data_IF_804864478620
#
_entry.id   IF_804864478620
#
_cell.length_a   1.000
_cell.length_b   1.000
_cell.length_c   1.000
_cell.angle_alpha   90.00
_cell.angle_beta   90.00
_cell.angle_gamma   90.00
#
_symmetry.space_group_name_H-M   'P 1'
#
loop_
_entity.id
_entity.type
_entity.pdbx_description
1 polymer ?
#
# COMPACT_ATOMS: atom_id res chain seq x y z
N UNK A 1 -36.89 -6.82 57.17
CA UNK A 1 -37.43 -5.90 56.15
C UNK A 1 -36.55 -5.72 54.94
N UNK A 2 -36.69 -6.99 54.03
CA UNK A 2 -35.81 -6.87 52.98
C UNK A 2 -36.19 -5.54 51.70
N UNK A 3 -34.81 -5.60 50.84
CA UNK A 3 -35.30 -4.23 49.60
C UNK A 3 -35.42 -2.93 49.48
N UNK A 4 -34.60 -2.22 48.91
CA UNK A 4 -33.47 -2.38 47.84
C UNK A 4 -33.21 -0.95 47.08
N UNK A 5 -32.25 -0.04 47.91
CA UNK A 5 -31.16 0.50 46.80
C UNK A 5 -31.91 1.60 45.61
N UNK A 6 -31.41 2.15 45.29
CA UNK A 6 -31.56 3.51 44.44
C UNK A 6 -30.78 4.88 44.60
N UNK A 7 -29.99 5.60 44.32
CA UNK A 7 -29.55 6.48 43.55
C UNK A 7 -30.03 8.08 44.23
N UNK A 8 -29.62 9.04 44.86
CA UNK A 8 -28.59 9.55 44.82
C UNK A 8 -28.64 10.70 43.88
N UNK A 9 -28.95 11.56 44.75
CA UNK A 9 -29.13 13.17 43.67
C UNK A 9 -30.32 13.61 42.39
N UNK A 10 -31.56 14.04 43.69
CA UNK A 10 -32.53 14.52 43.22
C UNK A 10 -32.96 15.91 43.83
N UNK A 11 -31.80 17.18 44.17
CA UNK A 11 -32.33 18.55 45.23
C UNK A 11 -30.84 18.97 44.93
N UNK A 12 -30.49 19.57 43.93
CA UNK A 12 -30.04 21.26 44.42
C UNK A 12 -30.11 22.24 42.67
N UNK A 13 -31.63 22.13 42.77
CA UNK A 13 -32.37 23.38 42.00
C UNK A 13 -31.66 24.65 43.01
N UNK A 14 -31.38 25.26 43.51
CA UNK A 14 -30.86 26.51 43.36
C UNK A 14 -30.30 27.51 43.19
N UNK A 15 -29.84 28.61 42.94
CA UNK A 15 -29.24 29.55 42.75
C UNK A 15 -27.85 29.74 42.27
N UNK A 16 -28.06 30.23 41.03
CA UNK A 16 -26.91 31.22 40.53
C UNK A 16 -27.43 31.66 39.14
N UNK A 17 -28.05 32.69 39.39
CA UNK A 17 -28.28 34.19 38.41
C UNK A 17 -26.92 34.88 38.55
N UNK A 18 -25.92 34.46 37.95
CA UNK A 18 -24.78 35.40 37.22
C UNK A 18 -25.37 35.29 35.08
N UNK A 19 -24.98 36.36 35.03
CA UNK A 19 -25.42 36.71 33.72
C UNK A 19 -24.07 35.89 33.10
N UNK A 20 -24.28 35.31 31.92
CA UNK A 20 -23.73 34.38 31.05
C UNK A 20 -23.33 35.60 29.79
N UNK A 21 -22.03 36.37 29.39
CA UNK A 21 -22.08 37.19 28.29
C UNK A 21 -22.33 36.73 27.12
N UNK A 22 -22.99 36.37 26.15
CA UNK A 22 -23.26 36.04 24.88
C UNK A 22 -22.25 36.89 24.45
N UNK A 23 -21.17 36.30 23.81
CA UNK A 23 -20.02 36.59 22.84
C UNK A 23 -20.45 35.62 21.58
N UNK A 24 -20.58 36.93 20.85
CA UNK A 24 -20.59 36.72 19.18
C UNK A 24 -19.65 36.12 19.20
N UNK A 25 -19.60 34.45 18.40
CA UNK A 25 -19.00 33.93 17.83
C UNK A 25 -18.87 34.15 16.19
N UNK A 26 -18.29 34.98 15.66
CA UNK A 26 -17.86 36.04 14.45
C UNK A 26 -17.14 34.47 13.79
N UNK A 27 -17.64 33.63 13.16
CA UNK A 27 -17.52 32.74 12.58
C UNK A 27 -16.96 32.92 11.08
N UNK A 28 -15.21 33.74 11.70
CA UNK A 28 -14.38 33.97 10.71
C UNK A 28 -13.77 32.94 9.73
N UNK A 29 -14.08 32.69 9.16
CA UNK A 29 -14.04 31.55 7.83
C UNK A 29 -13.04 31.67 7.01
N UNK A 30 -11.47 31.28 8.12
CA UNK A 30 -10.40 31.24 6.88
C UNK A 30 -10.59 30.20 6.27
N UNK A 31 -10.41 30.46 5.05
CA UNK A 31 -9.82 29.89 3.90
C UNK A 31 -8.72 29.19 3.72
N UNK A 32 -7.83 28.62 4.92
CA UNK A 32 -7.07 27.95 4.70
C UNK A 32 -7.23 27.40 3.29
N UNK A 33 -6.36 27.99 2.19
CA UNK A 33 -5.97 27.45 0.85
C UNK A 33 -4.43 26.46 1.50
N UNK A 34 -4.62 24.85 1.89
CA UNK A 34 -4.27 24.28 1.80
C UNK A 34 -3.45 24.25 0.08
N UNK A 35 -2.29 24.95 0.60
CA UNK A 35 -1.19 24.91 -0.63
C UNK A 35 -1.28 23.22 -1.17
N UNK A 36 -1.54 22.74 -1.67
CA UNK A 36 -0.85 21.22 -2.20
C UNK A 36 0.72 21.51 -2.79
N UNK A 37 1.14 21.39 -1.58
CA UNK A 37 2.54 21.20 -1.51
C UNK A 37 3.17 19.99 -2.72
N UNK A 38 2.91 19.92 -3.75
CA UNK A 38 3.15 18.90 -4.39
C UNK A 38 4.46 18.86 -4.12
N UNK A 39 5.23 18.25 -3.24
CA UNK A 39 6.12 17.54 -3.13
C UNK A 39 6.88 16.42 -4.09
N UNK A 40 7.14 16.99 -5.13
CA UNK A 40 8.01 16.29 -6.33
C UNK A 40 9.24 15.78 -5.53
N UNK A 41 8.87 14.84 -5.24
CA UNK A 41 10.17 13.82 -4.34
C UNK A 41 10.65 13.69 -5.79
N UNK A 42 11.35 14.22 -6.15
CA UNK A 42 12.59 13.41 -7.46
C UNK A 42 13.11 12.28 -6.85
N UNK A 43 12.35 11.09 -6.45
CA UNK A 43 13.01 9.72 -6.91
C UNK A 43 13.70 9.86 -7.87
N UNK A 44 15.29 9.35 -7.62
CA UNK A 44 16.06 9.11 -9.29
C UNK A 44 15.57 8.49 -9.99
N UNK A 45 15.48 9.03 -11.29
CA UNK A 45 14.76 8.98 -12.78
C UNK A 45 14.93 6.93 -12.19
N UNK A 46 13.21 6.47 -12.34
CA UNK A 46 13.82 4.88 -12.06
C UNK A 46 14.52 4.00 -13.02
N UNK A 47 15.37 3.47 -11.91
CA UNK A 47 17.13 2.79 -12.82
C UNK A 47 16.05 2.08 -14.07
N UNK A 48 14.59 1.87 -14.06
CA UNK A 48 14.43 0.52 -15.17
C UNK A 48 13.57 1.50 -15.86
N UNK A 49 14.29 2.07 -17.21
CA UNK A 49 13.65 3.01 -17.97
C UNK A 49 12.52 2.12 -18.87
N UNK A 50 13.05 0.98 -19.38
CA UNK A 50 12.72 0.00 -20.00
C UNK A 50 11.71 -0.95 -19.80
N UNK A 51 11.73 -1.53 -18.44
CA UNK A 51 10.59 -2.42 -17.96
C UNK A 51 9.27 -1.22 -17.59
N UNK A 52 8.26 -2.34 -17.24
CA UNK A 52 7.08 -1.53 -17.25
C UNK A 52 6.78 -1.85 -15.33
N UNK A 53 5.99 -0.79 -14.68
CA UNK A 53 5.44 -0.85 -13.33
C UNK A 53 5.28 -2.85 -13.18
N UNK A 54 5.95 -4.07 -12.20
CA UNK A 54 5.26 -4.72 -11.85
C UNK A 54 4.02 -4.94 -11.40
N UNK A 55 3.85 -4.05 -10.15
CA UNK A 55 2.63 -4.30 -9.04
C UNK A 55 1.63 -3.51 -10.00
N UNK A 56 0.54 -3.56 -9.72
CA UNK A 56 -0.92 -3.67 -9.87
C UNK A 56 -0.85 -1.79 -9.50
N UNK A 57 -0.98 -0.88 -10.62
CA UNK A 57 -1.17 0.05 -10.04
C UNK A 57 -2.54 1.01 -10.26
N UNK A 58 -3.38 -0.54 -10.20
CA UNK A 58 -5.05 -0.36 -9.47
C UNK A 58 -5.11 -0.21 -8.63
N UNK A 59 -4.26 -0.55 -7.26
CA UNK A 59 -4.40 -0.69 -5.96
C UNK A 59 -5.05 0.53 -5.63
N UNK A 60 -5.72 0.54 -4.66
CA UNK A 60 -5.83 1.80 -3.96
C UNK A 60 -6.07 1.77 -2.28
N UNK A 61 -5.36 1.41 -1.70
CA UNK A 61 -5.02 0.65 -0.36
C UNK A 61 -5.87 -0.08 0.59
N UNK A 62 -5.44 0.23 1.76
CA UNK A 62 -6.39 -0.59 2.20
C UNK A 62 -8.23 -0.18 3.20
N UNK A 63 -8.80 -1.81 2.76
CA UNK A 63 -10.41 -1.01 2.62
C UNK A 63 -10.99 -0.57 1.31
N UNK A 64 -10.51 -0.57 0.28
CA UNK A 64 -11.21 -0.44 -1.03
C UNK A 64 -10.39 -0.85 -1.98
N UNK A 65 -11.82 -1.44 -3.00
CA UNK A 65 -12.82 -1.51 -2.73
C UNK A 65 -13.92 -1.93 -1.48
N UNK A 66 -13.18 -2.83 -0.89
CA UNK A 66 -14.11 -3.46 0.59
C UNK A 66 -13.14 -4.02 1.56
N UNK A 67 -12.93 -4.73 2.50
CA UNK A 67 -12.60 -5.54 3.34
C UNK A 67 -12.07 -6.29 3.19
N UNK A 68 -12.69 -7.25 1.82
CA UNK A 68 -11.98 -8.39 1.60
C UNK A 68 -11.52 -8.62 0.12
N UNK A 69 -11.84 -7.93 -0.61
CA UNK A 69 -11.18 -7.61 -2.14
C UNK A 69 -10.27 -5.87 -2.09
N UNK A 70 -9.65 -5.38 -1.16
CA UNK A 70 -8.55 -4.68 -1.70
C UNK A 70 -6.94 -5.02 -1.56
N UNK A 71 -6.10 -4.50 -1.82
CA UNK A 71 -4.76 -4.03 -2.11
C UNK A 71 -3.84 -2.74 -1.69
N UNK A 72 -2.73 -3.47 -1.17
CA UNK A 72 -2.03 -2.12 -0.82
C UNK A 72 -1.55 -1.47 -1.73
N UNK A 73 -1.42 -0.39 -1.72
CA UNK A 73 -0.63 0.75 -2.95
C UNK A 73 0.72 0.05 -2.86
N UNK A 74 1.62 0.24 -4.34
CA UNK A 74 2.93 0.13 -4.68
C UNK A 74 4.04 0.83 -3.13
N UNK A 75 3.43 1.98 -2.80
CA UNK A 75 4.32 2.67 -1.38
C UNK A 75 3.68 1.82 -0.70
N UNK A 76 2.96 1.65 0.15
CA UNK A 76 2.34 0.86 1.19
C UNK A 76 3.05 -0.83 0.92
N UNK A 77 3.51 -1.29 0.15
CA UNK A 77 4.15 -2.45 0.01
C UNK A 77 6.01 -2.37 0.20
N UNK A 78 6.05 -0.61 -0.35
CA UNK A 78 7.52 -0.70 -0.32
C UNK A 78 8.00 -1.18 -1.71
N UNK A 79 7.57 -1.29 -2.81
CA UNK A 79 8.10 -2.10 -4.14
C UNK A 79 9.12 -1.10 -4.76
N UNK A 80 10.44 -1.44 -4.56
CA UNK A 80 11.67 -1.06 -5.08
C UNK A 80 12.17 -1.41 -6.06
N UNK A 81 12.91 -0.45 -7.23
CA UNK A 81 13.16 -1.09 -8.69
C UNK A 81 14.20 -0.49 -8.65
N UNK A 82 15.58 -1.46 -8.38
CA UNK A 82 17.07 -1.88 -8.54
C UNK A 82 17.82 -2.20 -9.43
N UNK A 83 18.83 -1.94 -10.50
CA UNK A 83 19.48 -2.30 -11.49
C UNK A 83 20.35 -2.98 -11.19
N UNK A 84 20.89 -3.62 -11.15
CA UNK A 84 22.16 -4.52 -11.22
C UNK A 84 22.11 -5.79 -10.82
N UNK A 85 23.03 -6.73 -10.70
CA UNK A 85 23.31 -8.38 -10.32
C UNK A 85 22.75 -8.11 -9.05
N UNK A 86 21.55 -9.34 -9.19
CA UNK A 86 21.06 -9.31 -8.23
C UNK A 86 21.91 -10.55 -7.76
N UNK A 87 22.63 -10.78 -6.94
CA UNK A 87 23.08 -11.69 -5.96
C UNK A 87 22.78 -12.67 -5.64
N UNK A 88 21.46 -13.52 -5.51
CA UNK A 88 20.55 -14.69 -5.57
C UNK A 88 20.63 -14.83 -6.91
N UNK A 89 20.90 -14.48 -8.25
CA UNK A 89 20.55 -15.02 -9.03
C UNK A 89 21.87 -14.50 -10.34
N UNK A 90 23.20 -15.29 -9.95
CA UNK A 90 24.20 -14.85 -10.75
C UNK A 90 24.49 -15.13 -12.18
N UNK A 91 23.35 -15.67 -12.81
CA UNK A 91 22.91 -16.22 -13.96
C UNK A 91 22.34 -14.78 -14.74
N UNK A 92 22.10 -13.81 -14.24
CA UNK A 92 21.66 -12.74 -14.79
C UNK A 92 22.20 -11.81 -15.28
N UNK A 93 22.76 -11.01 -15.99
CA UNK A 93 22.75 -10.13 -16.70
C UNK A 93 23.04 -9.07 -15.64
N UNK A 94 24.16 -8.05 -15.72
CA UNK A 94 24.71 -6.75 -15.23
C UNK A 94 23.42 -5.56 -15.32
N UNK A 95 22.53 -5.42 -16.23
CA UNK A 95 22.02 -4.65 -16.94
C UNK A 95 20.56 -5.13 -16.92
N UNK A 96 20.25 -5.64 -15.72
CA UNK A 96 18.63 -6.46 -15.26
C UNK A 96 18.31 -5.71 -13.96
N UNK A 97 17.23 -5.01 -13.96
CA UNK A 97 16.40 -5.06 -13.34
C UNK A 97 15.40 -5.30 -12.68
N UNK A 98 15.45 -5.43 -11.23
CA UNK A 98 15.07 -6.26 -10.28
C UNK A 98 14.18 -5.52 -9.33
N UNK A 99 13.21 -6.21 -8.48
CA UNK A 99 12.20 -5.76 -7.83
C UNK A 99 12.05 -6.31 -6.92
N UNK A 100 11.81 -6.28 -5.58
CA UNK A 100 11.57 -7.36 -4.17
C UNK A 100 10.02 -6.47 -3.49
N UNK A 101 9.33 -7.59 -3.74
CA UNK A 101 8.08 -7.16 -3.30
C UNK A 101 7.51 -7.90 -1.92
N UNK A 102 7.93 -6.90 -0.72
CA UNK A 102 6.83 -7.94 0.50
C UNK A 102 6.08 -7.22 0.78
N UNK A 103 4.67 -8.30 0.83
CA UNK A 103 3.36 -8.12 0.81
C UNK A 103 3.30 -8.25 2.46
N UNK A 104 2.32 -7.28 2.99
CA UNK A 104 1.97 -6.88 4.19
C UNK A 104 1.15 -8.04 5.27
N UNK A 105 1.77 -7.95 6.28
CA UNK A 105 0.94 -9.19 6.76
C UNK A 105 -0.79 -8.78 6.54
N UNK A 106 -1.20 -10.02 6.57
CA UNK A 106 -3.08 -10.53 6.35
C UNK A 106 -3.06 -10.49 4.75
N UNK A 107 -2.32 -10.15 4.07
CA UNK A 107 -2.23 -10.49 2.27
C UNK A 107 -0.69 -11.33 2.08
N UNK A 108 -1.41 -11.61 1.06
CA UNK A 108 -0.30 -12.85 0.27
C UNK A 108 -0.73 -12.10 -1.04
N UNK A 109 1.29 -12.93 -1.96
CA UNK A 109 1.60 -12.09 -3.32
C UNK A 109 0.50 -12.99 -4.38
N UNK A 110 0.00 -12.00 -5.40
CA UNK A 110 -0.79 -13.01 -6.62
C UNK A 110 0.12 -12.28 -7.64
N UNK A 111 0.53 -13.38 -8.32
CA UNK A 111 1.57 -13.44 -9.66
C UNK A 111 0.52 -13.68 -10.73
N UNK A 112 0.21 -12.85 -11.75
CA UNK A 112 -0.07 -13.38 -12.80
C UNK A 112 1.07 -13.77 -13.91
N UNK A 113 1.15 -15.29 -14.09
CA UNK A 113 1.99 -16.14 -15.40
C UNK A 113 1.36 -16.32 -16.04
N UNK A 114 1.69 -16.33 -17.61
CA UNK A 114 0.59 -16.58 -18.64
C UNK A 114 -0.49 -16.62 -18.27
N UNK A 115 -0.94 -15.15 -17.95
CA UNK A 115 -2.37 -15.16 -18.06
C UNK A 115 -3.30 -15.76 -16.77
N UNK A 116 -3.44 -16.44 -15.71
CA UNK A 116 -3.14 -17.21 -14.62
C UNK A 116 -2.66 -16.88 -13.58
N UNK A 117 -3.58 -16.28 -12.61
CA UNK A 117 -3.21 -15.44 -11.36
C UNK A 117 -2.91 -16.40 -10.28
N UNK A 118 -1.81 -17.00 -10.00
CA UNK A 118 -1.24 -17.95 -8.79
C UNK A 118 -0.68 -17.02 -7.45
N UNK A 119 -1.19 -17.75 -6.24
CA UNK A 119 -0.77 -17.32 -5.01
C UNK A 119 0.80 -17.58 -4.90
N UNK A 120 1.51 -16.51 -4.19
CA UNK A 120 3.10 -17.38 -3.83
C UNK A 120 3.12 -17.02 -2.60
N UNK A 121 4.78 -17.28 -1.94
CA UNK A 121 5.28 -16.55 -1.14
C UNK A 121 5.57 -15.28 -1.48
N UNK A 122 5.87 -14.36 -0.09
CA UNK A 122 6.06 -12.88 -0.06
C UNK A 122 7.64 -13.50 1.01
N UNK A 123 8.47 -12.58 0.80
CA UNK A 123 8.77 -12.09 -0.35
C UNK A 123 9.01 -12.33 -1.62
N UNK A 124 8.45 -11.63 -2.61
CA UNK A 124 8.90 -12.27 -4.60
C UNK A 124 9.61 -11.50 -4.75
N UNK A 125 10.96 -12.41 -5.78
CA UNK A 125 11.49 -10.88 -6.42
C UNK A 125 10.87 -11.56 -7.99
N UNK A 126 11.57 -10.50 -8.57
CA UNK A 126 10.77 -10.00 -9.87
C UNK A 126 12.36 -9.43 -10.74
N UNK A 127 12.19 -9.89 -11.70
CA UNK A 127 13.90 -9.60 -12.57
C UNK A 127 13.56 -9.19 -13.97
N UNK A 128 13.56 -8.18 -14.97
CA UNK A 128 13.42 -7.66 -16.12
C UNK A 128 14.66 -6.85 -16.83
N UNK A 129 15.01 -7.78 -18.80
CA UNK A 129 16.30 -7.12 -18.54
C UNK A 129 15.93 -6.05 -19.47
N UNK A 130 17.04 -4.93 -19.44
CA UNK A 130 16.85 -3.50 -19.79
C UNK A 130 17.96 -3.55 -21.52
N UNK A 131 18.10 -4.45 -21.67
CA UNK A 131 18.85 -5.00 -23.27
C UNK A 131 18.74 -6.57 -23.47
N UNK A 132 18.86 -6.90 -24.70
CA UNK A 132 18.74 -8.29 -25.40
C UNK A 132 17.54 -8.61 -26.32
N UNK A 133 17.21 -9.85 -26.45
CA UNK A 133 16.02 -10.49 -27.23
C UNK A 133 14.55 -10.34 -25.83
N UNK A 134 14.67 -10.52 -24.94
CA UNK A 134 13.16 -10.56 -23.81
C UNK A 134 13.72 -9.07 -23.12
N UNK A 135 13.62 -8.22 -23.50
CA UNK A 135 13.74 -6.48 -23.05
C UNK A 135 12.67 -6.35 -22.58
N UNK A 136 12.19 -5.61 -21.63
CA UNK A 136 11.06 -5.00 -20.81
C UNK A 136 9.95 -6.49 -20.70
N UNK A 137 10.12 -7.74 -20.18
CA UNK A 137 9.86 -8.63 -20.13
C UNK A 137 9.83 -9.11 -18.58
N UNK A 138 8.93 -9.31 -18.06
CA UNK A 138 9.08 -9.27 -16.87
C UNK A 138 8.90 -11.38 -16.00
N UNK A 139 10.18 -11.41 -15.39
CA UNK A 139 10.33 -12.92 -15.19
C UNK A 139 10.39 -13.13 -13.64
N UNK A 140 10.00 -13.76 -12.93
CA UNK A 140 10.54 -14.70 -11.77
C UNK A 140 11.12 -15.67 -11.83
N UNK A 141 11.93 -15.77 -10.39
CA UNK A 141 12.43 -17.78 -10.54
C UNK A 141 14.02 -17.77 -10.93
N UNK A 142 14.54 -18.56 -11.27
CA UNK A 142 16.02 -18.71 -11.20
C UNK A 142 16.29 -19.42 -13.03
N UNK A 143 16.45 -18.52 -13.54
CA UNK A 143 17.37 -19.27 -14.97
C UNK A 143 17.68 -20.66 -15.37
N UNK A 144 16.94 -21.85 -16.03
CA UNK A 144 16.43 -21.56 -17.00
C UNK A 144 15.13 -22.04 -16.29
N UNK A 145 14.70 -22.05 -15.56
CA UNK A 145 13.13 -22.29 -14.14
C UNK A 145 12.73 -20.88 -14.29
N UNK A 146 13.00 -19.97 -14.87
CA UNK A 146 12.40 -18.41 -15.09
C UNK A 146 11.16 -19.10 -15.34
N UNK A 147 9.54 -17.69 -15.34
CA UNK A 147 8.89 -18.10 -15.70
C UNK A 147 8.20 -16.42 -16.05
N UNK A 148 7.68 -16.31 -17.25
CA UNK A 148 7.06 -14.97 -17.82
C UNK A 148 5.81 -14.48 -16.62
N UNK A 149 6.26 -13.21 -15.94
CA UNK A 149 5.32 -12.68 -15.07
C UNK A 149 5.09 -11.52 -15.64
N UNK A 150 3.59 -11.39 -15.67
CA UNK A 150 2.54 -9.71 -16.49
C UNK A 150 2.45 -8.83 -15.28
N UNK A 151 1.93 -9.33 -14.00
CA UNK A 151 1.79 -8.55 -12.51
C UNK A 151 1.64 -9.29 -11.59
N UNK A 152 2.39 -8.12 -10.39
CA UNK A 152 2.60 -8.48 -8.60
C UNK A 152 1.01 -7.86 -8.36
N UNK A 153 0.56 -8.70 -7.41
CA UNK A 153 -0.21 -7.44 -6.38
C UNK A 153 -0.44 -8.29 -5.12
N UNK A 154 -0.36 -7.82 -3.74
CA UNK A 154 -1.10 -7.92 -2.78
C UNK A 154 -2.11 -7.97 -2.76
N UNK A 155 -2.77 -9.26 -2.29
CA UNK A 155 -4.21 -9.14 -1.50
C UNK A 155 -4.37 -9.63 -0.27
N UNK A 156 -5.10 -9.16 0.66
CA UNK A 156 -6.12 -9.96 1.40
C UNK A 156 -6.20 -12.00 1.96
N UNK A 157 -5.62 -11.89 2.48
CA UNK A 157 -5.75 -13.58 3.02
C UNK A 157 -7.28 -13.48 3.61
N UNK A 158 -8.07 -14.10 2.68
CA UNK A 158 -9.69 -14.38 2.94
C UNK A 158 -9.85 -16.06 3.60
N UNK A 159 -9.63 -15.41 4.78
CA UNK A 159 -9.80 -16.76 5.76
C UNK A 159 -11.27 -17.47 5.44
N UNK A 160 -11.45 -18.94 4.79
CA UNK A 160 -12.59 -19.37 4.11
C UNK A 160 -13.23 -20.00 5.61
#
# INVERSE_FOLDING_TARGET
>A
MFLRSGFVVIMFFKCTRTCIPTQQVDTNTTTTTVATTTTTVSEAPDPCTVCPKTYDTTCQGFGIPNLISWCPTAEEVGVTYVVGLLSIIPLLPSDTCSTTIVCPLGTTVYYNVLGTELPGPSPIIAWCRQSGTDVGTWHTGIPPLDVELSSLVCRPVVGG
#
